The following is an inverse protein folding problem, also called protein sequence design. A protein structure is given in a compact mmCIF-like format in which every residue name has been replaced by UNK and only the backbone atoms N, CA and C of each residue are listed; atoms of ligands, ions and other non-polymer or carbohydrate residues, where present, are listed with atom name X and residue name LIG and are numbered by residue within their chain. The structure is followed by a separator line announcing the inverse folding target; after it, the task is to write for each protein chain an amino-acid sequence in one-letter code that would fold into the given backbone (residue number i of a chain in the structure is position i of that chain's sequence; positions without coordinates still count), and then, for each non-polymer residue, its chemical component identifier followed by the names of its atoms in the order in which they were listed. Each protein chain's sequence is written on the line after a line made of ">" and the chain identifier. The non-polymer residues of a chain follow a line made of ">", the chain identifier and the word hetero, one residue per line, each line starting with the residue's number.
data_IF_135648539180
#
_entry.id   IF_135648539180
#
_cell.length_a   1.000
_cell.length_b   1.000
_cell.length_c   1.000
_cell.angle_alpha   90.00
_cell.angle_beta   90.00
_cell.angle_gamma   90.00
#
_symmetry.space_group_name_H-M   'P 1'
#
loop_
_entity.id
_entity.type
_entity.pdbx_description
1 polymer ?
#
# COMPACT_ATOMS: atom_id res chain seq x y z
N UNK A 1 23.44 8.69 14.33
CA UNK A 1 23.04 8.40 12.74
C UNK A 1 24.49 8.16 12.01
N UNK A 2 24.96 6.99 11.54
CA UNK A 2 25.82 7.04 10.91
C UNK A 2 25.94 7.73 9.58
N UNK A 3 26.68 8.72 9.17
CA UNK A 3 26.85 9.42 8.21
C UNK A 3 26.44 8.60 6.51
N UNK A 4 25.65 8.75 6.03
CA UNK A 4 25.63 8.60 4.79
C UNK A 4 26.32 9.03 3.76
N UNK A 5 27.01 8.03 2.90
CA UNK A 5 27.76 8.88 1.97
C UNK A 5 27.08 8.57 0.63
N UNK A 6 27.00 10.34 0.15
CA UNK A 6 26.42 10.38 -1.20
C UNK A 6 27.61 10.58 -2.51
N UNK A 7 27.22 10.32 -4.00
CA UNK A 7 28.14 9.84 -4.64
C UNK A 7 27.26 10.11 -6.09
N UNK A 8 27.58 11.28 -6.82
CA UNK A 8 26.84 11.28 -8.06
C UNK A 8 27.73 10.46 -9.16
N UNK A 9 26.45 10.30 -9.99
CA UNK A 9 26.98 9.72 -11.15
C UNK A 9 26.47 10.04 -12.28
N UNK A 10 27.84 10.32 -13.44
CA UNK A 10 27.75 10.79 -14.73
C UNK A 10 27.02 10.13 -15.48
N UNK A 11 26.70 9.15 -15.29
CA UNK A 11 25.31 8.28 -16.42
C UNK A 11 24.93 7.33 -15.86
N UNK A 12 23.76 6.90 -16.00
CA UNK A 12 22.70 5.87 -15.82
C UNK A 12 23.66 4.08 -15.95
N UNK A 13 24.48 4.24 -17.19
CA UNK A 13 25.67 3.00 -17.04
C UNK A 13 26.39 2.55 -15.76
N UNK A 14 25.97 1.69 -14.98
CA UNK A 14 26.27 1.24 -14.09
C UNK A 14 28.13 1.62 -14.08
N UNK A 15 29.04 2.33 -13.34
CA UNK A 15 30.71 2.09 -13.63
C UNK A 15 31.29 0.78 -13.67
N UNK A 16 32.36 0.65 -14.15
CA UNK A 16 33.54 -0.29 -14.24
C UNK A 16 33.58 -1.30 -12.92
N UNK A 17 34.23 -0.38 -11.57
CA UNK A 17 34.30 -0.71 -10.87
C UNK A 17 33.22 -1.07 -9.51
N UNK A 18 31.82 -0.59 -9.83
CA UNK A 18 30.83 -1.03 -9.56
C UNK A 18 30.39 -2.18 -10.03
N UNK A 19 30.12 -2.61 -11.42
CA UNK A 19 29.79 -3.68 -12.23
C UNK A 19 31.07 -4.98 -11.63
N UNK A 20 32.60 -4.87 -11.40
CA UNK A 20 33.43 -5.79 -10.83
C UNK A 20 32.82 -6.32 -9.41
N UNK A 21 32.40 -4.73 -8.72
CA UNK A 21 31.84 -5.35 -7.20
C UNK A 21 30.33 -6.33 -7.23
N UNK A 22 29.32 -6.26 -8.27
CA UNK A 22 28.29 -6.99 -8.19
C UNK A 22 28.75 -8.37 -8.82
N UNK A 23 29.80 -8.41 -9.56
CA UNK A 23 30.41 -10.23 -10.17
C UNK A 23 31.10 -10.92 -9.09
N UNK A 24 31.76 -10.23 -8.44
CA UNK A 24 32.85 -10.51 -6.84
C UNK A 24 31.49 -11.12 -6.16
N UNK A 25 30.43 -10.45 -5.60
CA UNK A 25 29.57 -10.59 -5.02
C UNK A 25 28.51 -11.91 -5.46
N UNK A 26 28.66 -12.08 -6.71
CA UNK A 26 27.78 -13.06 -7.29
C UNK A 26 28.75 -14.35 -7.39
N UNK A 27 29.70 -14.06 -7.03
CA UNK A 27 30.74 -15.39 -7.50
C UNK A 27 30.90 -16.16 -5.82
N UNK A 28 30.96 -15.21 -5.11
CA UNK A 28 30.92 -15.47 -3.72
C UNK A 28 29.85 -16.14 -3.29
N UNK A 29 28.35 -15.60 -2.95
CA UNK A 29 26.71 -16.05 -3.15
C UNK A 29 26.92 -17.49 -3.42
N UNK A 30 27.31 -18.37 -2.62
CA UNK A 30 27.01 -19.58 -2.62
C UNK A 30 25.89 -20.05 -2.48
N UNK A 31 25.25 -18.79 -1.51
CA UNK A 31 23.71 -19.60 -0.91
C UNK A 31 22.54 -19.39 -1.54
N UNK A 32 22.88 -18.24 -2.42
CA UNK A 32 21.89 -17.34 -3.57
C UNK A 32 20.46 -17.12 -2.47
N UNK A 33 20.91 -16.09 -1.50
CA UNK A 33 20.78 -15.32 0.04
C UNK A 33 19.47 -14.76 -1.15
N UNK A 34 18.02 -15.13 -0.92
CA UNK A 34 17.31 -14.64 -1.65
C UNK A 34 17.26 -13.37 -2.28
N UNK A 35 17.28 -12.43 -2.93
CA UNK A 35 16.69 -11.58 -3.18
C UNK A 35 15.38 -11.51 -4.41
N UNK A 36 14.67 -11.24 -4.17
CA UNK A 36 13.21 -11.76 -4.59
C UNK A 36 13.16 -10.44 -5.84
N UNK A 37 13.70 -9.61 -5.66
CA UNK A 37 13.76 -8.58 -7.21
C UNK A 37 15.08 -8.15 -7.62
N UNK A 38 15.09 -8.27 -8.99
CA UNK A 38 15.83 -7.97 -9.77
C UNK A 38 16.60 -6.87 -9.26
N UNK A 39 15.89 -5.51 -8.89
CA UNK A 39 16.50 -4.30 -8.33
C UNK A 39 17.08 -4.42 -7.39
N UNK A 40 17.83 -5.36 -6.58
CA UNK A 40 18.24 -5.57 -5.56
C UNK A 40 19.55 -6.41 -5.76
N UNK A 41 20.78 -6.33 -5.06
CA UNK A 41 21.72 -6.91 -5.87
C UNK A 41 22.91 -7.42 -4.67
N UNK A 42 23.53 -8.32 -4.82
CA UNK A 42 24.22 -8.42 -3.05
C UNK A 42 25.88 -7.68 -3.78
N UNK A 43 26.45 -7.12 -2.61
CA UNK A 43 27.41 -6.49 -2.74
C UNK A 43 28.53 -6.90 -1.24
N UNK A 44 29.99 -7.38 -1.64
CA UNK A 44 30.99 -7.30 -0.55
C UNK A 44 30.62 -6.93 0.22
N UNK A 45 31.32 -7.54 1.60
CA UNK A 45 30.71 -6.76 3.12
C UNK A 45 29.76 -6.82 3.40
N UNK A 46 28.76 -7.76 2.94
CA UNK A 46 27.55 -8.10 3.49
C UNK A 46 26.42 -7.26 3.86
N UNK A 47 26.76 -6.47 2.25
CA UNK A 47 26.33 -5.13 1.71
C UNK A 47 24.65 -5.88 0.62
N UNK A 48 23.72 -4.89 0.15
CA UNK A 48 22.84 -4.80 -0.77
C UNK A 48 22.96 -3.42 -1.30
N UNK A 49 22.71 -3.40 -2.77
CA UNK A 49 22.33 -2.31 -3.44
C UNK A 49 20.64 -2.69 -3.83
N UNK A 50 19.72 -1.66 -4.15
CA UNK A 50 18.76 -1.25 -4.61
C UNK A 50 18.98 -0.45 -5.52
N UNK A 51 18.26 -0.43 -6.65
CA UNK A 51 18.36 0.19 -8.14
C UNK A 51 17.43 1.06 -8.17
N UNK A 52 17.52 1.81 -8.79
CA UNK A 52 16.09 2.62 -9.57
C UNK A 52 14.87 2.86 -8.12
N UNK A 53 15.50 3.10 -7.36
CA UNK A 53 15.15 3.98 -5.65
C UNK A 53 14.53 5.60 -6.37
N UNK A 54 13.35 5.32 -5.93
CA UNK A 54 13.00 7.71 -5.77
C UNK A 54 13.45 7.81 -4.37
N UNK A 55 13.75 9.03 -4.08
CA UNK A 55 14.27 9.96 -2.94
C UNK A 55 13.51 9.45 -1.99
N UNK A 56 11.90 9.50 -1.95
CA UNK A 56 10.79 9.13 -1.25
C UNK A 56 10.99 7.87 -0.51
N UNK A 57 11.88 6.93 -1.30
CA UNK A 57 12.17 5.75 -0.69
C UNK A 57 13.21 5.99 0.56
N UNK A 58 13.74 6.71 0.70
CA UNK A 58 14.91 6.89 1.49
C UNK A 58 14.63 7.75 2.51
N UNK A 59 14.05 8.50 2.41
CA UNK A 59 13.09 9.91 3.47
C UNK A 59 12.42 8.87 4.23
N UNK A 60 11.55 8.22 4.02
CA UNK A 60 10.38 6.98 4.57
C UNK A 60 11.26 6.33 5.60
N UNK A 61 12.61 5.63 5.45
CA UNK A 61 13.48 4.82 5.93
C UNK A 61 14.31 5.40 6.91
N UNK A 62 14.39 6.72 6.64
CA UNK A 62 15.19 8.01 7.53
C UNK A 62 14.32 8.30 8.58
N UNK A 63 12.99 8.48 8.69
CA UNK A 63 12.06 8.72 9.60
C UNK A 63 11.52 7.83 9.96
N UNK A 64 11.21 6.63 10.11
CA UNK A 64 10.71 5.61 10.56
C UNK A 64 11.90 4.92 11.73
N UNK A 65 13.59 5.42 10.77
CA UNK A 65 14.36 5.15 12.03
C UNK A 65 14.43 6.47 12.90
N UNK A 66 14.20 7.06 12.98
CA UNK A 66 14.50 8.10 14.27
C UNK A 66 12.83 7.97 14.60
N UNK A 67 11.73 7.63 14.46
CA UNK A 67 10.56 7.80 15.05
C UNK A 67 10.18 6.99 15.85
N UNK A 68 10.58 5.34 15.34
CA UNK A 68 10.22 4.37 15.67
C UNK A 68 11.39 3.54 16.06
N UNK A 69 10.92 2.12 17.15
CA UNK A 69 11.75 0.97 16.94
C UNK A 69 11.79 0.35 15.73
N UNK A 70 11.00 0.31 14.68
CA UNK A 70 10.92 -0.39 13.32
C UNK A 70 12.54 -1.01 13.25
N UNK A 71 12.86 -2.24 12.93
CA UNK A 71 14.07 -2.74 12.28
C UNK A 71 13.88 -1.96 10.84
N UNK A 72 13.98 -1.41 10.44
CA UNK A 72 14.76 -0.96 8.91
C UNK A 72 16.67 -1.35 8.32
N UNK A 73 16.76 -1.51 7.32
CA UNK A 73 18.29 -2.31 6.91
C UNK A 73 19.04 -0.32 6.84
N UNK A 74 19.85 -0.56 7.52
CA UNK A 74 20.81 1.07 7.51
C UNK A 74 21.19 0.98 6.07
N UNK A 75 20.82 2.24 6.19
CA UNK A 75 21.73 3.10 3.95
C UNK A 75 22.81 3.35 4.94
N UNK A 76 24.41 2.93 4.10
CA UNK A 76 25.18 3.88 4.06
C UNK A 76 25.81 4.38 2.94
N UNK A 77 25.10 3.90 1.87
CA UNK A 77 25.73 5.30 0.30
C UNK A 77 24.51 5.14 -0.30
N UNK A 78 24.66 6.29 -0.66
CA UNK A 78 23.46 6.62 -1.93
C UNK A 78 24.38 7.14 -3.50
N UNK A 79 24.00 6.50 -4.59
CA UNK A 79 24.21 6.98 -5.19
C UNK A 79 23.11 7.35 -6.22
N UNK A 80 23.53 8.72 -6.83
CA UNK A 80 22.30 9.46 -7.67
C UNK A 80 22.99 9.90 -9.08
N UNK A 81 21.60 9.72 -9.69
CA UNK A 81 21.21 9.54 -11.57
C UNK A 81 20.55 10.28 -11.94
N UNK A 82 20.37 11.63 -11.64
CA UNK A 82 18.98 12.42 -12.25
C UNK A 82 18.21 12.22 -11.25
N UNK A 83 16.98 12.02 -11.69
CA UNK A 83 15.92 12.08 -10.24
C UNK A 83 15.82 10.37 -9.93
N UNK A 84 16.71 9.25 -9.79
CA UNK A 84 16.63 8.32 -9.25
C UNK A 84 18.19 8.05 -8.57
N UNK A 85 17.71 7.02 -7.31
CA UNK A 85 18.55 7.00 -6.42
C UNK A 85 19.34 5.49 -6.23
N UNK A 86 20.64 5.00 -5.89
CA UNK A 86 20.92 3.56 -5.95
C UNK A 86 21.26 3.38 -4.02
N UNK A 87 20.05 2.44 -3.45
CA UNK A 87 20.80 2.54 -2.11
C UNK A 87 21.46 1.80 -2.05
N UNK A 88 22.69 1.63 -1.14
CA UNK A 88 23.65 0.89 -0.60
C UNK A 88 23.19 0.82 0.58
N UNK A 89 22.49 -0.13 1.15
CA UNK A 89 22.04 -0.59 2.34
C UNK A 89 23.04 -2.10 3.19
N UNK A 90 22.79 -2.06 4.26
CA UNK A 90 23.20 -3.22 5.16
C UNK A 90 22.63 -4.58 4.77
N UNK A 91 23.10 -5.94 4.30
CA UNK A 91 22.59 -7.15 4.28
C UNK A 91 21.79 -7.74 5.53
N UNK A 92 20.84 -7.60 5.78
CA UNK A 92 19.96 -8.36 6.92
C UNK A 92 20.09 -9.79 6.71
N UNK A 93 20.37 -10.43 7.69
CA UNK A 93 20.39 -12.20 8.26
C UNK A 93 19.20 -12.42 8.27
N UNK A 94 18.38 -12.90 7.59
CA UNK A 94 17.34 -13.16 7.37
C UNK A 94 16.65 -13.33 6.20
N UNK A 95 15.33 -14.66 6.23
CA UNK A 95 14.29 -14.94 4.91
C UNK A 95 13.28 -13.84 4.82
N UNK A 96 12.44 -14.02 4.08
CA UNK A 96 11.80 -13.52 3.81
C UNK A 96 10.44 -14.12 4.89
N UNK A 97 9.45 -13.39 5.26
CA UNK A 97 8.71 -14.01 5.96
C UNK A 97 7.12 -14.98 5.28
N UNK A 98 7.20 -14.62 3.46
CA UNK A 98 6.77 -15.39 2.74
C UNK A 98 7.42 -17.30 2.36
N UNK A 99 8.86 -16.91 2.36
CA UNK A 99 9.40 -18.10 2.38
C UNK A 99 9.47 -18.98 3.81
N UNK A 100 9.33 -18.22 4.89
CA UNK A 100 9.89 -18.92 5.63
C UNK A 100 8.33 -19.27 6.81
N UNK A 101 7.43 -18.87 6.06
CA UNK A 101 6.30 -18.91 7.03
C UNK A 101 5.70 -20.84 7.18
N UNK A 102 5.97 -21.51 5.91
CA UNK A 102 5.94 -22.81 5.70
C UNK A 102 6.13 -23.82 6.98
N UNK A 103 7.96 -23.21 7.37
CA UNK A 103 8.40 -23.87 8.34
C UNK A 103 8.50 -23.24 9.76
N UNK A 104 7.71 -22.35 9.90
CA UNK A 104 7.74 -22.04 11.38
C UNK A 104 6.55 -22.53 12.48
N UNK A 105 7.09 -22.70 13.56
CA UNK A 105 5.79 -23.11 14.23
C UNK A 105 4.43 -22.44 14.66
N UNK A 106 3.36 -23.24 15.51
CA UNK A 106 2.72 -22.20 15.75
C UNK A 106 2.90 -20.83 16.77
N UNK A 107 3.72 -21.29 17.66
CA UNK A 107 4.49 -20.48 18.77
C UNK A 107 5.49 -19.24 17.92
N UNK A 108 5.81 -19.73 16.22
CA UNK A 108 6.96 -18.74 16.35
C UNK A 108 6.04 -18.05 15.35
N UNK A 109 4.97 -18.53 14.46
CA UNK A 109 3.96 -17.52 13.94
C UNK A 109 2.91 -16.50 14.63
N UNK A 110 2.57 -17.05 15.83
CA UNK A 110 2.21 -16.12 16.66
C UNK A 110 2.93 -14.97 17.28
N UNK A 111 4.46 -15.06 17.55
CA UNK A 111 5.40 -14.27 17.90
C UNK A 111 5.48 -13.20 16.79
N UNK A 112 5.64 -13.33 15.45
CA UNK A 112 5.73 -12.80 14.32
C UNK A 112 4.42 -12.20 14.42
N UNK A 113 2.85 -12.74 14.33
CA UNK A 113 2.04 -11.66 14.22
C UNK A 113 1.79 -10.72 15.24
N UNK A 114 2.27 -11.13 16.22
CA UNK A 114 2.00 -10.07 17.51
C UNK A 114 2.99 -9.03 17.25
N UNK A 115 4.33 -8.83 16.80
CA UNK A 115 5.59 -8.19 16.28
C UNK A 115 5.23 -7.57 15.04
N UNK A 116 4.37 -8.27 14.36
CA UNK A 116 3.60 -6.96 12.78
C UNK A 116 2.72 -6.52 13.32
N UNK A 117 1.65 -6.84 14.20
CA UNK A 117 0.51 -5.89 14.57
C UNK A 117 1.33 -4.59 15.88
N UNK A 118 2.63 -4.76 16.87
CA UNK A 118 3.23 -4.14 17.37
C UNK A 118 4.25 -2.98 16.19
N UNK A 119 4.67 -3.44 15.07
CA UNK A 119 4.89 -2.84 14.13
C UNK A 119 3.72 -1.66 13.18
N UNK A 120 2.78 -2.22 13.07
CA UNK A 120 1.29 -1.11 12.34
C UNK A 120 1.23 -0.20 13.39
N UNK A 121 1.12 -1.07 14.67
CA UNK A 121 0.29 -0.02 15.69
C UNK A 121 1.75 1.26 15.61
N UNK A 122 3.10 1.01 15.57
CA UNK A 122 3.96 2.13 15.68
C UNK A 122 3.77 3.25 14.64
N UNK A 123 3.38 2.56 13.28
CA UNK A 123 3.61 3.44 12.18
C UNK A 123 1.95 4.47 12.40
N UNK A 124 0.94 3.71 12.76
CA UNK A 124 -0.10 4.38 13.45
C UNK A 124 -0.06 5.62 14.56
N UNK A 125 0.95 5.32 15.21
CA UNK A 125 1.24 6.38 16.35
C UNK A 125 2.06 7.13 16.25
N UNK A 126 2.59 7.70 14.73
CA UNK A 126 3.13 8.65 14.11
C UNK A 126 2.28 9.65 14.03
N UNK A 127 2.47 10.88 14.34
CA UNK A 127 2.05 11.83 14.06
C UNK A 127 1.89 12.82 12.52
N UNK A 128 0.85 12.67 12.20
CA UNK A 128 1.31 13.55 10.59
C UNK A 128 2.19 14.93 10.96
N UNK A 129 2.59 15.66 9.76
CA UNK A 129 3.45 16.77 10.06
C UNK A 129 1.71 17.95 10.12
N UNK A 130 1.26 17.82 9.28
CA UNK A 130 -0.34 18.27 8.80
C UNK A 130 -1.17 17.44 8.79
N UNK A 131 -2.34 18.15 9.70
CA UNK A 131 -3.64 17.27 9.57
C UNK A 131 -3.96 17.30 8.65
N UNK A 132 -4.92 16.10 7.93
CA UNK A 132 -5.68 15.71 6.82
C UNK A 132 -4.72 15.56 5.01
N UNK A 133 -3.72 15.90 5.27
CA UNK A 133 -2.81 16.15 4.37
C UNK A 133 -2.49 14.47 4.00
N UNK A 134 -2.67 14.03 2.70
CA UNK A 134 -2.07 12.19 1.98
C UNK A 134 -1.10 12.62 1.17
N UNK A 135 -0.03 12.03 1.58
CA UNK A 135 1.25 12.02 0.64
C UNK A 135 2.47 10.93 0.94
N UNK A 136 3.49 11.79 0.28
CA UNK A 136 4.64 11.15 0.93
C UNK A 136 5.27 11.26 2.26
N UNK A 137 6.72 10.78 2.94
CA UNK A 137 6.78 11.64 4.01
C UNK A 137 7.17 12.24 4.50
N UNK A 138 7.40 13.17 3.53
CA UNK A 138 7.71 14.74 3.25
C UNK A 138 6.59 15.77 3.22
N UNK A 139 5.68 14.86 2.98
CA UNK A 139 4.24 15.31 2.68
C UNK A 139 4.28 15.97 1.13
N UNK A 140 5.02 15.56 -0.09
CA UNK A 140 5.59 15.23 -1.12
C UNK A 140 4.91 14.83 -2.14
N UNK A 141 4.64 14.61 -3.27
CA UNK A 141 4.28 13.43 -4.28
C UNK A 141 3.96 11.95 -3.97
N UNK A 142 3.28 11.27 -3.69
CA UNK A 142 3.19 9.67 -3.33
C UNK A 142 3.77 8.88 -4.82
N UNK A 143 3.96 7.83 -4.30
CA UNK A 143 3.83 6.84 -5.13
C UNK A 143 3.33 5.18 -4.44
N UNK A 144 2.29 4.84 -5.31
CA UNK A 144 1.26 3.48 -4.94
C UNK A 144 1.41 2.72 -5.92
N UNK A 145 1.54 1.41 -6.60
CA UNK A 145 0.75 0.70 -7.88
C UNK A 145 -0.41 0.73 -7.43
N UNK A 146 -1.14 0.77 -6.80
CA UNK A 146 -2.31 0.73 -6.28
C UNK A 146 -3.37 2.04 -7.20
N UNK A 147 -2.25 2.88 -7.59
CA UNK A 147 -2.60 4.56 -7.94
C UNK A 147 -1.93 4.03 -9.23
N UNK A 148 -1.52 3.22 -9.49
CA UNK A 148 -1.07 3.32 -11.16
C UNK A 148 1.24 3.39 -11.08
N UNK A 149 1.32 3.57 -12.14
CA UNK A 149 2.82 3.96 -12.08
C UNK A 149 3.65 5.17 -12.25
N UNK A 150 2.67 5.69 -11.70
CA UNK A 150 2.77 8.04 -11.14
C UNK A 150 2.69 7.83 -10.16
N UNK A 151 3.63 9.12 -9.90
CA UNK A 151 3.14 10.02 -8.98
C UNK A 151 1.88 10.33 -8.71
N UNK A 152 1.33 10.58 -7.59
CA UNK A 152 0.08 11.05 -7.00
C UNK A 152 0.17 12.39 -5.95
N UNK A 153 -1.06 13.01 -5.91
CA UNK A 153 -0.73 14.14 -4.89
C UNK A 153 0.25 15.25 -4.72
N UNK A 154 0.97 15.60 -3.92
CA UNK A 154 -0.03 15.68 -2.74
C UNK A 154 -1.11 16.00 -2.45
N UNK A 155 -1.72 15.65 -1.73
CA UNK A 155 -3.41 16.08 -1.32
C UNK A 155 -3.12 16.82 -0.09
N UNK A 156 -4.03 17.78 -0.03
CA UNK A 156 -4.47 19.21 1.49
C UNK A 156 -5.94 18.33 2.21
N UNK A 157 -6.37 17.24 1.69
CA UNK A 157 -7.45 16.51 2.39
C UNK A 157 -7.95 15.51 1.26
N UNK A 158 -8.40 14.68 2.16
CA UNK A 158 -9.05 13.08 2.29
C UNK A 158 -9.97 13.19 0.75
N UNK A 159 -10.67 14.14 0.71
CA UNK A 159 -12.00 14.14 -0.51
C UNK A 159 -10.98 14.59 -1.44
N UNK A 160 -10.00 15.26 -2.18
CA UNK A 160 -9.35 14.85 -2.70
C UNK A 160 -8.42 13.56 -3.40
N UNK A 161 -7.58 13.24 -2.60
CA UNK A 161 -6.95 12.04 -1.81
C UNK A 161 -8.33 11.07 -3.14
N UNK A 162 -9.40 10.70 -1.97
CA UNK A 162 -10.55 9.93 -2.78
C UNK A 162 -11.03 10.00 -4.33
N UNK A 163 -11.53 11.67 -4.38
CA UNK A 163 -11.28 11.56 -5.85
C UNK A 163 -10.40 11.48 -6.27
N UNK A 164 -9.00 11.69 -6.16
CA UNK A 164 -8.14 10.99 -6.98
C UNK A 164 -7.81 9.12 -7.56
N UNK A 165 -8.24 8.08 -6.14
CA UNK A 165 -8.57 6.74 -5.88
C UNK A 165 -9.61 6.64 -6.82
N UNK A 166 -10.44 7.29 -7.24
CA UNK A 166 -11.80 7.11 -8.29
C UNK A 166 -11.24 7.54 -9.41
N UNK A 167 -10.27 8.09 -10.16
CA UNK A 167 -9.85 8.59 -10.98
C UNK A 167 -10.40 9.55 -11.38
N UNK A 168 -11.16 10.37 -10.94
CA UNK A 168 -12.07 11.95 -11.33
C UNK A 168 -13.31 11.53 -11.60
N UNK A 169 -13.99 9.99 -11.13
CA UNK A 169 -15.23 10.06 -10.93
C UNK A 169 -16.20 10.35 -10.14
N UNK A 170 -17.23 11.41 -10.63
CA UNK A 170 -17.75 11.51 -9.01
C UNK A 170 -18.38 10.36 -8.53
N UNK A 171 -19.06 11.03 -7.24
CA UNK A 171 -19.34 9.80 -6.39
C UNK A 171 -20.97 9.24 -6.84
N UNK A 172 -20.98 9.95 -7.45
CA UNK A 172 -22.89 9.44 -8.18
C UNK A 172 -22.50 8.14 -8.68
N UNK A 173 -21.72 8.26 -9.50
CA UNK A 173 -21.48 7.07 -10.55
C UNK A 173 -21.17 5.36 -9.83
N UNK A 174 -20.61 5.83 -8.54
CA UNK A 174 -20.39 4.63 -8.18
C UNK A 174 -21.39 3.81 -7.21
N UNK A 175 -21.49 2.45 -7.00
CA UNK A 175 -22.04 1.67 -5.78
C UNK A 175 -22.03 2.14 -4.43
N UNK A 176 -23.10 1.82 -3.61
CA UNK A 176 -23.37 2.04 -2.38
C UNK A 176 -22.00 2.26 -1.47
N UNK A 177 -20.82 1.48 -1.58
CA UNK A 177 -20.13 0.91 -0.87
C UNK A 177 -19.07 2.12 -1.00
N UNK A 178 -18.91 2.75 -2.26
CA UNK A 178 -17.62 3.47 -2.78
C UNK A 178 -18.35 4.72 -1.40
N UNK A 179 -19.91 5.24 -2.49
CA UNK A 179 -20.50 6.61 -2.03
C UNK A 179 -20.62 6.61 -0.22
N UNK A 180 -20.35 5.59 0.67
CA UNK A 180 -20.66 5.24 1.81
C UNK A 180 -19.40 5.83 2.85
N UNK A 181 -17.96 5.29 2.20
CA UNK A 181 -16.78 5.21 2.56
C UNK A 181 -16.31 6.35 1.72
N UNK A 182 -16.27 7.15 0.43
CA UNK A 182 -15.73 8.21 0.20
C UNK A 182 -17.12 9.46 0.31
N UNK A 183 -18.31 9.50 1.08
CA UNK A 183 -18.67 10.64 1.20
C UNK A 183 -17.81 11.69 2.26
N UNK A 184 -18.12 12.89 1.94
CA UNK A 184 -17.24 13.92 2.39
C UNK A 184 -17.66 14.25 4.23
N UNK A 185 -18.57 13.66 4.28
CA UNK A 185 -19.25 13.59 5.77
C UNK A 185 -18.31 12.32 6.99
N UNK A 186 -17.96 11.32 6.00
CA UNK A 186 -17.10 10.20 6.59
C UNK A 186 -15.83 10.78 7.09
N UNK A 187 -15.11 10.82 7.97
CA UNK A 187 -14.31 11.38 8.70
C UNK A 187 -13.08 10.50 9.02
N UNK A 188 -11.59 10.45 8.62
CA UNK A 188 -10.85 9.50 8.82
C UNK A 188 -9.45 10.04 8.90
N UNK A 189 -8.88 9.52 10.22
CA UNK A 189 -7.70 10.09 10.99
C UNK A 189 -6.57 9.86 9.67
N UNK A 190 -5.59 10.77 9.70
CA UNK A 190 -4.64 10.59 8.64
C UNK A 190 -3.22 9.68 9.54
N UNK A 191 -3.01 8.64 9.13
CA UNK A 191 -2.25 7.38 9.67
C UNK A 191 -0.85 7.84 8.40
N UNK A 192 0.30 6.82 9.51
CA UNK A 192 1.22 6.51 8.35
C UNK A 192 1.30 5.46 8.18
N UNK A 193 1.39 5.14 6.79
CA UNK A 193 1.55 4.00 6.11
C UNK A 193 2.96 3.50 5.52
N UNK A 194 2.62 2.11 5.64
CA UNK A 194 4.05 1.77 4.80
C UNK A 194 3.61 1.16 3.65
N UNK A 195 2.56 0.97 3.45
CA UNK A 195 1.53 0.87 2.26
C UNK A 195 2.07 -0.58 1.31
N UNK A 196 2.87 -1.30 1.43
CA UNK A 196 3.06 -2.63 0.74
C UNK A 196 3.64 -3.80 2.04
N UNK A 197 3.00 -3.31 3.01
CA UNK A 197 3.62 -4.36 4.02
C UNK A 197 3.07 -5.89 3.81
N UNK A 198 3.83 -6.59 3.38
CA UNK A 198 3.18 -7.99 3.35
C UNK A 198 4.57 -9.02 3.33
N UNK A 199 4.62 -10.47 3.77
CA UNK A 199 5.45 -11.62 3.80
C UNK A 199 6.44 -11.41 3.27
N UNK A 200 6.55 -10.72 2.39
CA UNK A 200 7.78 -10.35 0.97
C UNK A 200 8.66 -9.32 1.73
N UNK A 201 7.94 -8.68 2.49
CA UNK A 201 8.71 -7.12 2.81
C UNK A 201 9.03 -7.13 4.23
N UNK A 202 8.31 -8.57 5.33
CA UNK A 202 8.97 -8.55 6.11
C UNK A 202 10.35 -10.16 6.30
N UNK A 203 11.53 -9.30 6.70
CA UNK A 203 12.46 -9.92 7.32
C UNK A 203 12.65 -10.91 8.63
N UNK A 204 12.43 -12.34 8.44
CA UNK A 204 12.70 -13.14 10.05
C UNK A 204 13.48 -13.91 10.34
N UNK A 205 13.98 -14.05 11.26
CA UNK A 205 14.83 -15.04 11.93
C UNK A 205 15.11 -15.66 13.15
N UNK A 206 14.77 -16.84 13.14
CA UNK A 206 14.90 -17.97 14.28
C UNK A 206 13.31 -17.60 15.04
N UNK A 207 12.26 -17.18 14.45
CA UNK A 207 11.22 -16.83 14.69
C UNK A 207 10.84 -15.10 15.15
N UNK A 208 11.63 -14.33 14.82
CA UNK A 208 11.45 -12.86 14.71
C UNK A 208 11.56 -12.21 13.91
N UNK A 209 10.77 -10.76 13.40
CA UNK A 209 11.19 -10.05 12.60
C UNK A 209 11.94 -9.04 13.24
N UNK A 210 13.22 -8.95 11.75
CA UNK A 210 14.78 -8.89 11.67
C UNK A 210 14.38 -7.39 11.03
N UNK A 211 13.80 -7.19 9.84
CA UNK A 211 14.18 -6.28 9.23
C UNK A 211 12.69 -5.93 8.81
N UNK A 212 12.00 -4.51 8.66
CA UNK A 212 10.77 -4.47 7.39
C UNK A 212 11.40 -3.45 6.01
N UNK A 213 11.38 -4.28 5.23
CA UNK A 213 12.18 -3.34 3.88
C UNK A 213 10.78 -2.37 2.76
N UNK A 214 11.21 -2.37 1.84
CA UNK A 214 10.83 -1.60 -0.02
C UNK A 214 9.93 -0.78 0.99
N UNK A 215 10.20 0.17 1.37
CA UNK A 215 9.73 1.40 1.54
C UNK A 215 9.07 2.12 0.64
N UNK A 216 9.13 2.48 -0.03
CA UNK A 216 9.02 2.84 -1.40
C UNK A 216 7.26 3.84 -1.58
N UNK A 217 6.51 3.12 -0.81
CA UNK A 217 5.33 3.28 -1.26
C UNK A 217 4.94 4.43 0.21
N UNK A 218 5.58 4.20 1.13
CA UNK A 218 5.36 4.42 2.64
C UNK A 218 5.06 6.19 2.63
N UNK A 219 4.17 6.58 3.45
CA UNK A 219 3.57 7.93 3.37
C UNK A 219 2.26 8.26 4.58
N UNK A 220 1.63 9.58 4.63
CA UNK A 220 0.70 9.43 4.88
C UNK A 220 -1.01 9.47 4.35
N UNK A 221 -1.53 8.83 4.81
CA UNK A 221 -2.51 8.45 4.28
C UNK A 221 -4.05 7.76 5.28
N UNK A 222 -4.94 8.03 4.79
CA UNK A 222 -5.94 7.70 5.33
C UNK A 222 -6.17 6.50 6.41
N UNK A 223 -6.40 6.38 7.54
CA UNK A 223 -5.87 5.40 8.39
C UNK A 223 -6.53 3.42 8.17
N UNK A 224 -7.42 3.48 7.12
CA UNK A 224 -7.64 2.36 6.75
C UNK A 224 -6.69 1.60 5.55
N UNK A 225 -5.70 2.59 4.75
CA UNK A 225 -5.11 2.62 4.04
C UNK A 225 -3.88 1.12 3.95
N UNK A 226 -3.85 1.19 5.10
CA UNK A 226 -2.67 0.17 4.96
C UNK A 226 -3.48 -1.19 5.06
N UNK A 227 -4.91 -1.50 5.86
CA UNK A 227 -5.72 -2.58 6.15
C UNK A 227 -5.90 -2.84 4.70
N UNK A 228 -6.42 -1.89 3.46
CA UNK A 228 -6.68 -2.49 2.53
C UNK A 228 -5.42 -2.73 1.25
N UNK A 229 -4.56 -1.72 1.76
CA UNK A 229 -3.24 -2.55 0.78
C UNK A 229 -2.82 -3.48 1.22
N UNK A 230 -2.59 -4.22 2.49
CA UNK A 230 -2.71 -5.63 2.68
C UNK A 230 -3.17 -6.34 2.22
N UNK A 231 -4.45 -6.30 1.77
CA UNK A 231 -5.44 -7.12 1.37
C UNK A 231 -5.54 -7.01 -0.55
N UNK A 232 -5.11 -5.87 -0.92
CA UNK A 232 -4.38 -5.77 -2.09
C UNK A 232 -3.38 -6.84 -2.54
N UNK A 233 -2.63 -7.22 -1.74
CA UNK A 233 -1.33 -8.07 -1.83
C UNK A 233 -2.15 -9.51 -1.58
N UNK A 234 -3.59 -9.78 -1.18
CA UNK A 234 -3.99 -10.98 -0.89
C UNK A 234 -3.92 -11.96 -1.60
N UNK A 235 -3.64 -13.67 -1.06
CA UNK A 235 -3.15 -14.30 -2.08
C UNK A 235 -3.90 -15.57 -1.40
N UNK A 236 -4.64 -16.90 -2.33
CA UNK A 236 -4.94 -17.83 -1.09
C UNK A 236 -3.84 -18.65 -0.35
N UNK A 237 -2.75 -18.66 -0.76
CA UNK A 237 -2.08 -19.37 -0.37
C UNK A 237 -1.30 -19.06 1.06
N UNK A 238 -1.33 -17.24 1.02
CA UNK A 238 -1.12 -16.83 2.56
C UNK A 238 -2.25 -16.43 3.66
N UNK A 239 -3.32 -17.48 3.21
CA UNK A 239 -4.47 -17.30 3.96
C UNK A 239 -4.10 -17.33 5.24
N UNK A 240 -3.34 -18.24 5.87
CA UNK A 240 -3.65 -18.49 7.37
C UNK A 240 -3.02 -17.39 7.69
N UNK A 241 -1.66 -16.69 7.36
CA UNK A 241 -1.53 -15.36 7.96
C UNK A 241 -2.05 -14.32 8.03
N UNK A 242 -2.76 -14.19 6.64
CA UNK A 242 -4.08 -13.32 6.94
C UNK A 242 -4.92 -12.66 7.87
N UNK A 243 -5.57 -14.44 8.29
CA UNK A 243 -6.72 -15.37 9.37
C UNK A 243 -6.18 -14.56 10.80
N UNK A 244 -4.95 -14.74 10.53
CA UNK A 244 -3.94 -14.22 12.03
C UNK A 244 -3.71 -12.85 12.48
N UNK A 245 -3.41 -12.41 11.11
CA UNK A 245 -3.13 -10.85 11.21
C UNK A 245 -4.64 -10.59 11.81
N UNK A 246 -5.82 -10.77 10.93
CA UNK A 246 -6.91 -9.93 11.01
C UNK A 246 -7.73 -10.04 12.79
N UNK A 247 -6.87 -10.85 13.20
CA UNK A 247 -7.42 -11.55 14.58
C UNK A 247 -6.70 -10.19 15.83
N UNK A 248 -5.57 -9.40 15.02
CA UNK A 248 -4.81 -8.68 15.94
C UNK A 248 -4.73 -7.17 15.77
N UNK A 249 -5.16 -6.82 14.41
CA UNK A 249 -5.10 -5.52 14.02
C UNK A 249 -6.45 -5.17 14.49
N UNK A 250 -6.94 -3.71 13.65
CA UNK A 250 -7.80 -2.78 13.30
C UNK A 250 -8.29 -3.01 12.38
N UNK A 251 -9.43 -3.53 11.81
CA UNK A 251 -9.53 -3.84 10.44
C UNK A 251 -10.77 -2.76 9.87
N UNK A 252 -10.72 -2.88 8.54
CA UNK A 252 -11.58 -1.77 8.22
C UNK A 252 -12.66 -2.28 6.75
N UNK A 253 -13.40 -3.29 7.40
CA UNK A 253 -14.29 -3.96 6.53
C UNK A 253 -14.95 -3.26 4.70
N UNK A 254 -15.81 -2.52 5.93
CA UNK A 254 -16.45 -1.10 4.65
C UNK A 254 -15.58 -0.71 3.79
N UNK A 255 -14.34 -0.20 3.94
CA UNK A 255 -13.06 0.48 3.17
C UNK A 255 -12.55 -0.80 2.30
N UNK A 256 -12.03 -1.91 2.72
CA UNK A 256 -12.00 -2.96 2.09
C UNK A 256 -12.81 -3.13 0.93
N UNK A 257 -14.22 -3.26 1.31
CA UNK A 257 -15.90 -3.54 -0.18
C UNK A 257 -15.51 -2.06 -1.14
N UNK A 258 -15.18 -0.93 -0.50
CA UNK A 258 -15.13 0.07 -1.13
C UNK A 258 -14.08 -0.23 -2.21
N UNK A 259 -12.57 -0.24 -1.75
CA UNK A 259 -11.85 -0.10 -2.45
C UNK A 259 -11.62 -1.29 -3.41
N UNK A 260 -12.28 -2.53 -3.12
CA UNK A 260 -12.40 -3.63 -4.13
C UNK A 260 -13.58 -3.55 -5.22
N UNK A 261 -14.05 -2.38 -5.09
CA UNK A 261 -15.20 -1.97 -5.50
C UNK A 261 -14.23 -1.16 -7.28
N UNK A 262 -13.91 -0.38 -6.56
CA UNK A 262 -13.01 -0.15 -7.31
C UNK A 262 -11.37 -0.25 -8.27
N UNK A 263 -11.61 -1.69 -7.47
CA UNK A 263 -10.27 -2.12 -8.11
C UNK A 263 -10.51 -3.56 -9.25
N UNK A 264 -12.06 -3.57 -9.33
CA UNK A 264 -13.18 -4.01 -10.30
C UNK A 264 -12.83 -3.57 -11.49
N UNK A 265 -13.12 -1.95 -10.88
CA UNK A 265 -13.18 -1.13 -12.14
C UNK A 265 -11.79 -0.80 -12.98
N UNK A 266 -10.64 -0.46 -12.10
CA UNK A 266 -9.21 -0.26 -12.53
C UNK A 266 -8.57 -1.05 -12.02
N UNK A 267 -8.00 -1.91 -13.22
CA UNK A 267 -6.96 -2.60 -12.79
C UNK A 267 -6.09 -1.94 -12.16
N UNK A 268 -4.58 -2.46 -11.42
CA UNK A 268 -3.33 -1.15 -11.23
C UNK A 268 -2.46 -1.06 -12.62
N UNK A 269 -2.34 -2.68 -13.65
CA UNK A 269 -1.84 -2.06 -15.04
C UNK A 269 -1.65 -1.16 -16.30
N UNK A 270 -3.56 -0.96 -15.69
CA UNK A 270 -4.47 -0.19 -16.61
C UNK A 270 -5.08 1.21 -15.59
N UNK A 271 -4.29 1.69 -14.39
CA UNK A 271 -4.77 2.80 -13.86
C UNK A 271 -4.67 4.28 -14.32
N UNK A 272 -3.23 3.82 -14.98
CA UNK A 272 -3.17 5.38 -15.68
C UNK A 272 -3.25 5.44 -17.27
N UNK A 273 -4.11 4.46 -17.68
CA UNK A 273 -4.55 4.29 -19.12
C UNK A 273 -6.31 5.29 -19.08
N UNK A 274 -5.64 6.10 -20.26
CA UNK A 274 -7.14 7.29 -20.92
C UNK A 274 -7.82 6.22 -20.13
N UNK A 275 -9.31 7.17 -19.77
CA UNK A 275 -10.26 6.57 -19.48
C UNK A 275 -11.02 6.73 -21.16
N UNK A 276 -11.45 5.21 -21.18
CA UNK A 276 -12.58 4.95 -22.33
C UNK A 276 -13.74 5.29 -22.63
N UNK A 277 -14.36 5.98 -23.22
CA UNK A 277 -16.04 6.67 -23.41
C UNK A 277 -16.74 5.23 -23.19
N UNK A 278 -15.88 3.97 -23.28
CA UNK A 278 -16.87 2.44 -23.27
C UNK A 278 -17.20 2.32 -21.48
N UNK A 279 -16.66 2.84 -20.62
CA UNK A 279 -16.60 2.38 -18.99
C UNK A 279 -17.99 3.47 -19.13
N UNK A 280 -17.96 4.55 -19.57
CA UNK A 280 -19.36 5.42 -19.40
C UNK A 280 -20.93 4.80 -19.52
N UNK A 281 -20.92 3.65 -20.52
CA UNK A 281 -21.65 3.59 -21.41
C UNK A 281 -22.25 1.82 -20.36
N UNK A 282 -21.69 1.30 -19.81
CA UNK A 282 -22.03 0.40 -18.87
C UNK A 282 -22.68 0.38 -17.45
N UNK A 283 -22.20 1.92 -17.37
CA UNK A 283 -22.82 2.37 -16.26
C UNK A 283 -24.31 2.85 -16.59
N UNK A 284 -24.34 4.12 -18.01
CA UNK A 284 -25.57 3.77 -17.87
C UNK A 284 -26.85 3.04 -17.83
N UNK A 285 -26.56 1.39 -18.32
CA UNK A 285 -27.49 0.65 -18.61
C UNK A 285 -27.61 -0.33 -17.27
N UNK A 286 -26.22 -0.28 -15.91
CA UNK A 286 -26.95 -1.06 -15.11
C UNK A 286 -27.59 0.20 -14.04
N UNK A 287 -27.43 1.70 -14.04
CA UNK A 287 -28.02 2.78 -13.18
C UNK A 287 -29.44 2.33 -13.86
N UNK A 288 -29.93 2.46 -14.83
CA UNK A 288 -31.22 2.40 -15.26
C UNK A 288 -31.78 1.19 -15.33
N UNK A 289 -30.99 0.31 -15.14
CA UNK A 289 -31.86 -1.22 -14.67
C UNK A 289 -32.45 -0.92 -12.90
N UNK A 290 -31.34 -0.62 -12.43
CA UNK A 290 -31.36 -0.24 -10.81
C UNK A 290 -32.79 0.58 -10.61
N UNK A 291 -32.54 1.77 -11.21
CA UNK A 291 -33.98 2.76 -11.48
C UNK A 291 -34.92 2.39 -11.68
N UNK A 292 -35.28 1.09 -12.90
CA UNK A 292 -36.09 0.27 -13.45
C UNK A 292 -36.95 -0.26 -12.15
N UNK A 293 -36.12 -1.20 -11.43
CA UNK A 293 -36.43 -2.08 -10.28
C UNK A 293 -37.14 -1.36 -9.44
N UNK A 294 -36.33 0.28 -8.90
CA UNK A 294 -36.90 0.81 -7.94
C UNK A 294 -38.49 1.30 -8.13
N UNK A 295 -38.31 2.02 -9.52
CA UNK A 295 -40.09 2.02 -9.77
C UNK A 295 -41.12 0.78 -9.95
N UNK A 296 -40.99 -0.21 -9.73
CA UNK A 296 -41.55 -1.66 -9.39
C UNK A 296 -41.84 -1.86 -8.04
N UNK A 297 -41.43 -1.16 -7.18
CA UNK A 297 -41.08 -1.81 -6.13
C UNK A 297 -42.45 -0.65 -4.93
N UNK A 298 -42.71 0.39 -5.60
CA UNK A 298 -43.35 1.27 -4.50
C UNK A 298 -45.05 0.69 -5.08
N UNK A 299 -45.77 0.51 -3.37
CA UNK A 299 -47.09 -0.02 -3.88
C UNK A 299 -47.48 1.53 -3.89
N UNK A 300 -48.79 1.71 -4.74
CA UNK A 300 -49.88 2.48 -4.43
C UNK A 300 -50.80 2.13 -3.10
N UNK A 301 -50.70 3.34 -2.04
CA UNK A 301 -51.64 3.42 -0.96
C UNK A 301 -53.14 4.04 -1.43
N UNK A 302 -53.97 3.82 -1.86
CA UNK A 302 -55.13 3.85 -2.45
C UNK A 302 -55.97 3.92 -0.72
N UNK A 303 -56.16 4.89 -0.42
CA UNK A 303 -56.75 5.36 0.71
C UNK A 303 -58.39 5.03 0.41
N UNK A 304 -59.41 4.28 0.39
CA UNK A 304 -60.76 4.45 0.45
C UNK A 304 -61.06 4.60 2.25
N UNK A 305 -62.18 5.79 2.59
CA UNK A 305 -62.75 6.54 3.37
C UNK A 305 -63.79 7.04 2.69
N UNK A 306 -64.99 6.99 2.64
CA UNK A 306 -66.40 7.35 2.76
C UNK A 306 -67.50 7.16 2.45
N UNK A 307 -68.47 6.76 3.38
CA UNK A 307 -69.59 6.80 2.85
C UNK A 307 -70.40 6.82 1.94
N UNK A 308 -71.76 5.90 1.50
CA UNK A 308 -73.17 6.80 1.56
C UNK A 308 -74.34 5.57 1.58
N UNK A 309 -74.82 6.10 2.21
CA UNK A 309 -76.07 5.87 2.82
C UNK A 309 -77.75 5.59 2.09
N UNK A 310 -78.60 4.27 2.61
CA UNK A 310 -79.67 4.72 2.19
C UNK A 310 -80.42 4.03 1.11
N UNK A 311 -81.30 3.39 1.35
CA UNK A 311 -82.68 3.21 1.17
C UNK A 311 -83.43 2.12 0.86
N UNK A 312 -84.46 1.95 1.72
CA UNK A 312 -85.86 0.57 1.31
C UNK A 312 -85.36 -0.90 1.79
#
# INVERSE_FOLDING_TARGET
>A
MAKIRWVTLKSRKIPVWLRIQLRLAAFFDKNGGETSSPRVNRLPFNQIIKFACYPAELEAMQFIQKHTTIPVPRVTKVYTCGKKQYLVMDAVDGQTLDSAWPDLTEDQRLNIVQEFTAIVQQLRDLVPPEEGAVGSTSLGPGYDHRLGDRHFGPFNNIADFHFHVRRGVPLEFWGESVKQVHDISRSYAIKYSHADICPNNVLVKDGKIVAIVDWEFAGWYPEYWEYTKIHYGWRPYRKEFYDAFEQTMTTYPEELKAESAIWCRYSTFHYDDPITEHFSRRDETDSKKDLAEKSKETPEHQSDTVHNQGRV
#
